data_IF_826721660696
#
_entry.id   IF_826721660696
#
_cell.length_a   1.000
_cell.length_b   1.000
_cell.length_c   1.000
_cell.angle_alpha   90.00
_cell.angle_beta   90.00
_cell.angle_gamma   90.00
#
_symmetry.space_group_name_H-M   'P 1'
#
loop_
_entity.id
_entity.type
_entity.pdbx_description
1 polymer ?
#
# COMPACT_ATOMS: atom_id res chain seq x y z
N UNK A 1 80.45 -12.89 -11.07
CA UNK A 1 80.08 -12.70 -9.45
C UNK A 1 78.49 -11.89 -10.31
N UNK A 2 77.89 -11.93 -9.41
CA UNK A 2 76.60 -11.05 -9.35
C UNK A 2 75.37 -11.83 -10.33
N UNK A 3 74.35 -12.61 -9.94
CA UNK A 3 73.12 -12.18 -10.66
C UNK A 3 72.28 -11.84 -10.65
N UNK A 4 71.44 -11.35 -11.62
CA UNK A 4 70.64 -10.28 -11.68
C UNK A 4 69.36 -11.28 -12.35
N UNK A 5 67.96 -11.29 -11.24
CA UNK A 5 67.12 -12.44 -11.65
C UNK A 5 65.86 -11.09 -12.32
N UNK A 6 65.74 -11.35 -13.67
CA UNK A 6 64.77 -10.24 -14.75
C UNK A 6 63.80 -11.60 -14.63
N UNK A 7 62.41 -11.68 -13.87
CA UNK A 7 61.03 -11.70 -13.94
C UNK A 7 60.58 -11.25 -14.62
N UNK A 8 59.50 -11.09 -16.20
CA UNK A 8 58.73 -10.28 -16.41
C UNK A 8 57.84 -11.20 -17.76
N UNK A 9 56.88 -11.53 -17.26
CA UNK A 9 55.56 -11.28 -17.47
C UNK A 9 55.09 -11.34 -18.91
N UNK A 10 54.43 -12.50 -18.79
CA UNK A 10 53.85 -12.76 -20.44
C UNK A 10 52.43 -12.42 -20.41
N UNK A 11 52.00 -11.49 -21.33
CA UNK A 11 50.93 -10.97 -21.82
C UNK A 11 49.80 -11.80 -23.14
N UNK A 12 49.26 -12.38 -22.39
CA UNK A 12 48.24 -13.84 -23.31
C UNK A 12 46.93 -12.32 -23.43
N UNK A 13 46.90 -11.91 -25.02
CA UNK A 13 45.88 -11.01 -25.75
C UNK A 13 45.00 -12.34 -26.60
N UNK A 14 44.03 -12.79 -25.71
CA UNK A 14 43.15 -13.49 -26.27
C UNK A 14 41.85 -12.87 -27.28
N UNK A 15 41.83 -12.43 -28.11
CA UNK A 15 41.23 -11.72 -28.73
C UNK A 15 39.72 -12.88 -29.23
N UNK A 16 38.32 -12.25 -28.93
CA UNK A 16 37.59 -13.52 -29.45
C UNK A 16 36.52 -11.97 -30.85
N UNK A 17 36.81 -12.70 -32.04
CA UNK A 17 35.71 -12.09 -32.76
C UNK A 17 34.28 -13.32 -33.23
N UNK A 18 33.50 -12.18 -33.34
CA UNK A 18 31.94 -12.31 -33.33
C UNK A 18 32.00 -13.02 -35.16
N UNK A 19 30.85 -14.16 -34.44
CA UNK A 19 30.40 -14.68 -35.84
C UNK A 19 28.50 -14.96 -35.25
N UNK A 20 28.00 -14.34 -35.83
CA UNK A 20 26.27 -14.57 -36.23
C UNK A 20 25.78 -15.79 -36.94
N UNK A 21 25.25 -16.54 -36.21
CA UNK A 21 23.70 -16.57 -36.71
C UNK A 21 22.59 -17.17 -35.97
N UNK A 22 21.57 -16.76 -36.35
CA UNK A 22 20.00 -17.55 -36.01
C UNK A 22 19.55 -18.40 -34.84
N UNK A 23 18.07 -17.83 -34.33
CA UNK A 23 17.14 -18.68 -33.83
C UNK A 23 17.01 -19.57 -33.09
N UNK A 24 16.62 -19.28 -31.78
CA UNK A 24 15.69 -20.03 -31.07
C UNK A 24 15.14 -18.41 -30.10
N UNK A 25 13.40 -18.41 -30.59
CA UNK A 25 12.72 -17.47 -29.27
C UNK A 25 12.91 -18.53 -28.57
N UNK A 26 13.55 -18.16 -27.03
CA UNK A 26 12.93 -18.25 -26.34
C UNK A 26 11.38 -17.85 -25.52
N UNK A 27 10.56 -18.79 -25.75
CA UNK A 27 9.38 -18.78 -25.35
C UNK A 27 9.64 -18.31 -23.54
N UNK A 28 9.03 -16.97 -23.76
CA UNK A 28 8.75 -16.15 -22.93
C UNK A 28 6.74 -16.96 -22.41
N UNK A 29 6.99 -18.31 -21.89
CA UNK A 29 5.83 -18.90 -21.36
C UNK A 29 5.25 -17.94 -20.28
N UNK A 30 4.64 -17.18 -21.14
CA UNK A 30 3.39 -16.12 -20.05
C UNK A 30 2.57 -17.36 -19.10
N UNK A 31 2.67 -17.17 -18.20
CA UNK A 31 1.78 -17.74 -17.24
C UNK A 31 0.49 -17.45 -17.28
N UNK A 32 -0.33 -18.41 -17.89
CA UNK A 32 -1.90 -18.51 -18.00
C UNK A 32 -2.60 -17.39 -17.57
N UNK A 33 -3.34 -16.60 -18.26
CA UNK A 33 -4.37 -15.96 -17.11
C UNK A 33 -5.39 -16.73 -16.20
N UNK A 34 -5.09 -16.08 -15.52
CA UNK A 34 -5.66 -16.24 -14.20
C UNK A 34 -7.20 -15.87 -14.76
N UNK A 35 -8.17 -17.21 -14.51
CA UNK A 35 -9.62 -17.15 -14.64
C UNK A 35 -10.33 -15.60 -13.86
N UNK A 36 -10.48 -14.52 -15.08
CA UNK A 36 -10.90 -12.89 -14.13
C UNK A 36 -12.35 -13.34 -13.62
N UNK A 37 -11.79 -13.33 -12.57
CA UNK A 37 -13.32 -13.12 -11.59
C UNK A 37 -14.36 -12.36 -11.71
N UNK A 38 -15.66 -12.93 -12.02
CA UNK A 38 -16.42 -12.19 -12.88
C UNK A 38 -17.73 -11.92 -11.88
N UNK A 39 -17.08 -10.72 -11.23
CA UNK A 39 -18.54 -10.28 -10.14
C UNK A 39 -19.56 -9.52 -11.10
N UNK A 40 -21.11 -10.36 -10.86
CA UNK A 40 -22.16 -10.05 -11.92
C UNK A 40 -22.18 -8.76 -11.50
N UNK A 41 -23.16 -7.91 -12.59
CA UNK A 41 -22.95 -6.28 -12.85
C UNK A 41 -25.01 -6.31 -12.01
N UNK A 42 -24.46 -6.94 -10.59
CA UNK A 42 -26.50 -6.72 -10.16
C UNK A 42 -26.04 -6.06 -8.47
N UNK A 43 -26.95 -5.32 -8.18
CA UNK A 43 -26.80 -4.74 -6.94
C UNK A 43 -28.21 -4.62 -6.38
N UNK A 44 -27.71 -5.07 -4.63
CA UNK A 44 -28.79 -5.02 -3.80
C UNK A 44 -28.56 -4.16 -2.74
N UNK A 45 -29.36 -3.79 -2.08
CA UNK A 45 -29.24 -3.16 -0.67
C UNK A 45 -28.59 -4.26 0.17
N UNK A 46 -27.39 -4.10 0.89
CA UNK A 46 -26.64 -4.33 1.99
C UNK A 46 -27.85 -5.37 2.98
N UNK A 47 -28.52 -5.11 3.53
CA UNK A 47 -29.61 -5.16 4.37
C UNK A 47 -30.75 -6.17 3.99
N UNK A 48 -30.94 -6.61 2.40
CA UNK A 48 -31.08 -7.72 1.97
C UNK A 48 -30.56 -8.96 2.08
N UNK A 49 -29.35 -8.84 2.25
CA UNK A 49 -28.23 -10.18 2.58
C UNK A 49 -28.03 -10.52 3.90
N UNK A 50 -27.94 -11.99 3.87
CA UNK A 50 -27.77 -12.66 5.24
C UNK A 50 -26.73 -13.02 5.00
N UNK A 51 -25.69 -12.98 6.37
CA UNK A 51 -24.18 -13.38 6.70
C UNK A 51 -24.37 -14.68 7.42
N UNK A 52 -23.86 -16.01 7.07
CA UNK A 52 -23.95 -17.13 7.68
C UNK A 52 -22.19 -16.84 8.40
N UNK A 53 -22.13 -15.90 9.41
CA UNK A 53 -20.75 -15.82 10.51
C UNK A 53 -19.76 -17.32 10.49
N UNK A 54 -20.26 -18.43 10.66
CA UNK A 54 -19.75 -19.26 10.58
C UNK A 54 -18.96 -19.59 9.26
N UNK A 55 -19.19 -19.13 8.45
CA UNK A 55 -18.36 -19.75 7.26
C UNK A 55 -18.22 -18.30 6.56
N UNK A 56 -18.20 -16.75 7.07
CA UNK A 56 -18.32 -15.51 6.61
C UNK A 56 -18.39 -15.46 5.14
N UNK A 57 -19.19 -16.30 4.56
CA UNK A 57 -20.45 -15.67 3.18
C UNK A 57 -21.91 -15.71 3.23
N UNK A 58 -21.60 -14.11 2.49
CA UNK A 58 -23.13 -14.00 2.20
C UNK A 58 -24.19 -14.34 1.19
N UNK A 59 -25.32 -14.31 1.61
CA UNK A 59 -26.16 -14.81 0.73
C UNK A 59 -27.39 -13.91 0.60
N UNK A 60 -27.85 -14.19 -0.73
CA UNK A 60 -29.26 -13.40 -1.20
C UNK A 60 -30.19 -14.85 -1.78
N UNK A 61 -31.36 -14.37 -1.06
CA UNK A 61 -32.24 -15.92 -1.52
C UNK A 61 -31.77 -16.93 -1.78
N UNK A 62 -31.12 -16.96 0.00
CA UNK A 62 -30.56 -18.65 -0.33
C UNK A 62 -29.43 -19.03 -0.66
N UNK A 63 -28.58 -18.00 -1.79
CA UNK A 63 -27.79 -18.46 -2.62
C UNK A 63 -26.34 -17.77 -2.50
N UNK A 64 -25.07 -18.46 -2.00
CA UNK A 64 -24.16 -17.51 -1.91
C UNK A 64 -24.20 -16.20 -3.06
N UNK A 65 -24.21 -15.10 -2.15
CA UNK A 65 -24.26 -13.97 -3.24
C UNK A 65 -23.11 -13.46 -4.35
N UNK A 66 -23.53 -12.67 -5.52
CA UNK A 66 -22.54 -12.52 -6.26
C UNK A 66 -23.26 -11.16 -6.96
N UNK A 67 -22.34 -10.11 -7.02
CA UNK A 67 -22.89 -8.73 -7.00
C UNK A 67 -22.24 -7.61 -6.34
N UNK A 68 -23.22 -6.60 -5.99
CA UNK A 68 -22.46 -5.63 -5.42
C UNK A 68 -23.88 -4.96 -4.28
N UNK A 69 -23.67 -5.18 -3.21
CA UNK A 69 -23.86 -4.65 -2.27
C UNK A 69 -24.18 -2.74 -1.78
N UNK A 70 -25.15 -2.64 -1.32
CA UNK A 70 -25.34 -1.01 -1.75
C UNK A 70 -25.62 -0.53 -0.42
N UNK A 71 -25.20 0.16 0.48
CA UNK A 71 -25.71 1.41 1.93
C UNK A 71 -25.80 2.51 1.54
N UNK A 72 -26.80 2.61 1.66
CA UNK A 72 -27.50 4.80 1.97
C UNK A 72 -27.15 5.29 3.21
N UNK A 73 -26.72 6.17 2.99
CA UNK A 73 -27.09 7.49 4.58
C UNK A 73 -28.52 7.93 4.61
N UNK A 74 -29.34 8.36 5.27
CA UNK A 74 -30.53 8.58 5.75
C UNK A 74 -30.97 9.58 4.70
N UNK A 75 -30.05 10.76 3.90
CA UNK A 75 -30.48 11.26 2.99
C UNK A 75 -30.37 10.81 1.51
N UNK A 76 -30.58 9.22 1.76
CA UNK A 76 -30.49 8.51 0.38
C UNK A 76 -29.27 8.15 -0.56
N UNK A 77 -28.53 9.09 -0.27
CA UNK A 77 -26.82 9.19 -0.96
C UNK A 77 -26.38 7.82 -0.58
N UNK A 78 -25.62 7.07 -1.73
CA UNK A 78 -24.81 6.13 -1.73
C UNK A 78 -23.49 6.27 -0.34
N UNK A 79 -23.74 5.18 0.49
CA UNK A 79 -22.93 5.53 1.72
C UNK A 79 -21.53 4.52 1.21
N UNK A 80 -21.89 3.33 1.08
CA UNK A 80 -21.16 1.77 0.63
C UNK A 80 -21.34 1.12 -0.39
N UNK A 81 -20.51 0.58 -1.36
CA UNK A 81 -20.57 -0.22 -2.35
C UNK A 81 -19.39 -1.42 -2.16
N UNK A 82 -19.94 -2.36 -2.21
CA UNK A 82 -19.15 -3.26 -1.99
C UNK A 82 -19.47 -4.77 -2.92
N UNK A 83 -18.32 -4.88 -3.64
CA UNK A 83 -18.59 -6.36 -4.58
C UNK A 83 -18.42 -8.17 -3.49
N UNK A 84 -18.75 -8.64 -4.30
CA UNK A 84 -19.03 -10.08 -3.70
C UNK A 84 -19.13 -10.90 -5.14
N UNK A 85 -18.27 -12.18 -4.67
CA UNK A 85 -17.98 -13.34 -5.59
C UNK A 85 -18.24 -14.53 -4.46
N UNK A 86 -19.22 -15.70 -5.06
CA UNK A 86 -19.52 -16.63 -3.87
C UNK A 86 -19.48 -16.64 -2.66
N UNK A 87 -20.40 -15.29 -2.08
CA UNK A 87 -20.64 -14.54 -1.28
C UNK A 87 -19.53 -13.84 0.00
N UNK A 88 -18.77 -14.27 -0.76
CA UNK A 88 -17.12 -13.58 0.27
C UNK A 88 -17.16 -12.31 -0.42
N UNK A 89 -16.40 -11.19 0.25
CA UNK A 89 -16.05 -9.55 -0.44
C UNK A 89 -15.30 -9.81 -1.43
N UNK A 90 -15.18 -9.28 -2.50
CA UNK A 90 -14.09 -9.39 -4.15
C UNK A 90 -14.05 -7.92 -4.60
N UNK A 91 -13.52 -8.09 -5.02
CA UNK A 91 -12.67 -6.64 -5.66
C UNK A 91 -12.82 -5.25 -4.97
N UNK A 92 -13.46 -4.27 -5.99
CA UNK A 92 -13.67 -2.94 -5.16
C UNK A 92 -14.46 -2.74 -4.73
N UNK A 93 -14.18 -2.24 -2.97
CA UNK A 93 -14.99 -1.51 -2.25
C UNK A 93 -15.03 -0.05 -2.06
N UNK A 94 -16.24 1.03 -2.15
CA UNK A 94 -16.01 1.94 -1.76
C UNK A 94 -16.95 2.46 -0.39
N UNK A 95 -16.64 3.75 0.08
CA UNK A 95 -17.72 4.69 1.19
C UNK A 95 -17.63 6.06 0.57
N UNK A 96 -18.91 6.66 0.49
CA UNK A 96 -18.71 7.79 0.22
C UNK A 96 -19.38 8.80 1.61
N UNK A 97 -19.24 9.99 1.98
CA UNK A 97 -19.45 11.15 2.88
C UNK A 97 -21.16 11.11 2.51
N UNK A 98 -22.27 11.71 3.09
CA UNK A 98 -23.52 12.35 3.03
C UNK A 98 -23.42 13.22 1.71
N UNK A 99 -22.45 14.00 1.60
CA UNK A 99 -21.82 15.20 0.08
C UNK A 99 -21.92 14.49 -0.99
N UNK A 100 -21.05 12.91 -1.17
CA UNK A 100 -21.03 12.16 -1.99
C UNK A 100 -19.49 12.12 -2.70
N UNK A 101 -18.68 12.64 -1.11
CA UNK A 101 -17.40 12.36 -1.38
C UNK A 101 -16.54 11.20 -1.21
N UNK A 102 -15.94 10.76 -2.07
CA UNK A 102 -15.22 9.48 -2.08
C UNK A 102 -14.73 9.30 -0.30
N UNK A 103 -14.74 8.90 0.26
CA UNK A 103 -14.06 8.45 1.79
C UNK A 103 -12.87 7.26 1.88
N UNK A 104 -13.45 6.39 1.47
CA UNK A 104 -12.28 5.49 1.52
C UNK A 104 -12.20 4.18 0.09
N UNK A 105 -11.47 3.91 -0.68
CA UNK A 105 -11.30 2.89 -1.61
C UNK A 105 -10.51 1.79 -1.05
N UNK A 106 -10.88 0.61 -1.12
CA UNK A 106 -10.43 -0.41 -0.67
C UNK A 106 -10.62 -1.74 -2.14
N UNK A 107 -9.47 -2.46 -1.74
CA UNK A 107 -9.65 -3.65 -2.67
C UNK A 107 -9.79 -5.19 -1.62
N UNK A 108 -10.53 -5.99 -2.28
CA UNK A 108 -10.91 -7.53 -1.35
C UNK A 108 -10.61 -8.43 -2.10
N UNK A 109 -9.78 -9.90 -1.64
CA UNK A 109 -9.75 -10.84 -2.16
C UNK A 109 -10.35 -12.09 -0.92
N UNK A 110 -11.62 -12.52 -1.75
CA UNK A 110 -12.25 -13.17 -0.76
C UNK A 110 -12.22 -13.32 0.87
N UNK A 111 -13.26 -12.10 1.18
CA UNK A 111 -13.06 -11.57 2.50
C UNK A 111 -11.35 -10.92 2.60
N UNK A 112 -10.59 -11.30 2.13
CA UNK A 112 -9.23 -10.42 2.73
C UNK A 112 -8.73 -9.33 2.34
N UNK A 113 -8.14 -7.97 2.69
CA UNK A 113 -7.88 -6.48 1.96
C UNK A 113 -6.62 -7.04 1.53
N UNK A 114 -6.47 -6.75 0.09
CA UNK A 114 -5.51 -6.86 -0.77
C UNK A 114 -5.23 -5.52 -1.30
N UNK A 115 -3.90 -5.46 -1.81
CA UNK A 115 -3.56 -3.78 -2.51
C UNK A 115 -3.71 -2.69 -1.76
N UNK A 116 -3.77 -2.05 -2.60
CA UNK A 116 -4.24 -0.48 -2.10
C UNK A 116 -4.98 0.29 -1.29
N UNK A 117 -4.80 0.46 0.27
CA UNK A 117 -6.11 1.00 0.69
C UNK A 117 -5.85 2.76 0.47
N UNK A 118 -6.96 3.10 0.71
CA UNK A 118 -7.18 4.87 0.25
C UNK A 118 -8.03 5.35 1.32
N UNK A 119 -8.01 6.51 2.37
CA UNK A 119 -9.49 7.23 2.35
C UNK A 119 -8.49 8.97 2.40
N UNK A 120 -9.78 9.45 2.44
CA UNK A 120 -10.07 11.14 1.85
C UNK A 120 -10.32 11.77 3.18
N UNK A 121 -9.98 12.93 2.93
CA UNK A 121 -10.45 13.73 3.87
C UNK A 121 -11.93 14.61 3.28
N UNK A 122 -12.61 15.33 3.75
CA UNK A 122 -14.05 15.70 3.36
C UNK A 122 -13.88 16.73 2.06
N UNK A 123 -12.94 17.29 1.88
CA UNK A 123 -12.08 18.12 1.08
C UNK A 123 -11.62 17.26 -0.38
N UNK A 124 -11.82 15.98 -0.48
CA UNK A 124 -11.42 15.23 -1.43
C UNK A 124 -9.98 14.89 -1.35
N UNK A 125 -9.00 15.86 -0.08
CA UNK A 125 -7.60 15.20 -0.28
C UNK A 125 -7.45 14.22 0.32
N UNK A 126 -6.28 13.03 -0.11
CA UNK A 126 -5.87 11.60 0.43
C UNK A 126 -5.71 12.37 2.12
N UNK A 127 -6.15 11.06 2.64
CA UNK A 127 -6.47 11.46 4.02
C UNK A 127 -5.10 10.29 4.93
N UNK A 128 -5.37 8.74 4.04
CA UNK A 128 -4.42 8.12 4.39
C UNK A 128 -3.70 6.67 3.23
N UNK A 129 -3.20 6.32 3.08
CA UNK A 129 -2.48 5.52 1.71
C UNK A 129 -1.34 4.24 2.42
N UNK A 130 -2.01 2.80 1.86
CA UNK A 130 -1.01 1.94 2.84
C UNK A 130 -1.55 0.72 1.92
N UNK A 131 -0.47 0.23 1.76
CA UNK A 131 -0.89 -0.97 0.66
C UNK A 131 -1.18 -2.56 1.70
N UNK A 132 -2.20 -3.42 1.73
CA UNK A 132 -2.43 -4.81 2.75
C UNK A 132 -2.00 -6.37 1.54
N UNK A 133 -1.49 -7.04 1.93
CA UNK A 133 -1.17 -8.36 1.50
C UNK A 133 -1.88 -9.54 2.55
N UNK A 134 -2.73 -10.15 2.01
CA UNK A 134 -3.50 -11.29 2.90
C UNK A 134 -4.39 -10.11 4.30
N UNK A 135 -4.61 -9.10 4.43
CA UNK A 135 -5.70 -8.33 5.44
C UNK A 135 -4.48 -7.98 6.42
N UNK A 136 -3.03 -8.34 5.85
CA UNK A 136 -1.51 -7.42 7.14
C UNK A 136 -1.25 -6.05 6.12
N UNK A 137 -1.13 -5.00 6.80
CA UNK A 137 -0.49 -3.99 6.20
C UNK A 137 0.89 -4.32 5.79
N UNK A 138 1.32 -3.31 4.80
CA UNK A 138 2.21 -3.76 3.98
C UNK A 138 3.41 -2.55 3.22
N UNK A 139 4.80 -2.51 3.32
CA UNK A 139 5.34 -1.41 3.06
C UNK A 139 5.02 -0.12 3.65
N UNK A 140 4.95 0.58 2.83
CA UNK A 140 5.20 2.22 3.17
C UNK A 140 3.52 2.60 3.92
N UNK A 141 2.94 3.16 5.00
CA UNK A 141 1.57 3.85 5.21
C UNK A 141 1.97 5.38 5.06
N UNK A 142 1.30 6.02 4.37
CA UNK A 142 1.59 7.57 4.67
C UNK A 142 0.06 8.13 5.06
N UNK A 143 0.02 9.51 5.88
CA UNK A 143 -0.93 9.96 6.82
C UNK A 143 -0.76 11.47 6.26
N UNK A 144 -1.94 11.86 6.05
CA UNK A 144 -1.97 13.84 5.34
C UNK A 144 -3.00 14.06 6.08
N UNK A 145 -2.45 15.47 6.68
CA UNK A 145 -3.13 16.78 7.20
C UNK A 145 -4.33 17.12 6.04
N UNK A 146 -5.39 17.80 6.31
CA UNK A 146 -6.44 17.99 5.26
C UNK A 146 -5.99 19.03 4.16
N UNK A 147 -5.00 19.65 4.53
CA UNK A 147 -4.20 20.70 3.80
C UNK A 147 -3.30 19.54 2.69
N UNK A 148 -3.63 18.61 2.91
CA UNK A 148 -2.24 17.35 1.55
C UNK A 148 -1.11 17.67 2.72
N UNK A 149 -0.39 17.86 3.52
CA UNK A 149 1.08 18.02 4.11
C UNK A 149 1.00 16.70 4.72
N UNK A 150 1.88 15.83 4.60
CA UNK A 150 2.39 14.61 4.81
C UNK A 150 2.45 15.21 6.61
N UNK A 151 1.54 13.82 6.95
CA UNK A 151 1.57 14.01 9.03
C UNK A 151 2.49 12.97 9.54
N UNK A 152 2.24 11.51 8.46
CA UNK A 152 2.99 10.30 9.28
C UNK A 152 3.48 9.56 7.99
N UNK A 153 4.25 8.57 8.48
CA UNK A 153 5.34 7.82 7.41
C UNK A 153 5.29 7.05 7.99
N UNK A 154 5.00 5.73 7.83
CA UNK A 154 5.31 4.23 8.37
C UNK A 154 5.72 3.46 7.30
N UNK A 155 6.99 2.47 7.69
CA UNK A 155 7.72 1.50 7.20
C UNK A 155 7.16 0.08 8.00
N UNK A 156 5.70 -0.34 7.36
CA UNK A 156 5.32 -2.08 7.82
C UNK A 156 5.58 -3.35 7.42
N UNK A 157 5.82 -3.98 7.89
CA UNK A 157 5.71 -5.75 7.85
C UNK A 157 4.89 -6.52 8.30
N UNK A 158 3.54 -6.97 7.74
CA UNK A 158 3.28 -7.63 8.34
C UNK A 158 1.97 -7.23 9.20
N UNK A 159 1.81 -6.12 8.79
CA UNK A 159 1.52 -5.12 9.71
C UNK A 159 1.79 -4.59 11.28
N UNK A 160 3.23 -4.90 11.37
CA UNK A 160 4.10 -4.69 12.55
C UNK A 160 5.18 -3.26 11.89
N UNK A 161 5.49 -2.21 12.94
CA UNK A 161 7.15 -1.38 11.92
C UNK A 161 8.39 -1.84 12.21
N UNK A 162 8.67 -1.78 10.69
CA UNK A 162 10.21 -2.37 10.48
C UNK A 162 10.51 -1.30 9.39
N UNK A 163 11.34 -0.73 9.59
CA UNK A 163 12.53 0.26 9.42
C UNK A 163 11.78 1.90 10.17
N UNK A 164 11.99 3.12 8.93
CA UNK A 164 11.85 4.10 9.58
C UNK A 164 10.46 4.92 9.48
N UNK A 165 10.29 5.56 11.09
CA UNK A 165 8.87 5.49 11.28
C UNK A 165 8.96 7.13 11.50
N UNK A 166 8.36 8.84 11.19
CA UNK A 166 8.30 10.02 10.87
C UNK A 166 6.77 10.46 11.26
N UNK A 167 7.54 11.45 11.54
CA UNK A 167 5.82 12.07 11.69
C UNK A 167 5.84 13.39 12.19
N UNK A 168 5.00 14.55 11.21
CA UNK A 168 5.24 15.88 11.37
C UNK A 168 3.95 16.68 12.27
N UNK A 169 4.41 17.96 12.94
CA UNK A 169 3.18 18.62 13.01
C UNK A 169 2.66 19.47 11.92
N UNK A 170 1.18 19.93 11.74
CA UNK A 170 0.86 20.93 10.57
C UNK A 170 1.77 21.71 10.34
N UNK A 171 2.55 22.73 10.98
CA UNK A 171 3.98 23.48 10.86
C UNK A 171 5.05 22.64 9.91
N UNK A 172 5.06 21.28 9.68
CA UNK A 172 5.93 20.73 8.81
C UNK A 172 6.93 20.46 10.07
N UNK A 173 7.23 20.55 11.04
CA UNK A 173 8.57 19.96 11.59
C UNK A 173 8.46 18.75 12.56
N UNK A 174 9.35 18.42 11.90
CA UNK A 174 9.43 16.69 12.16
C UNK A 174 9.43 16.41 13.88
N UNK A 175 8.11 15.90 14.76
CA UNK A 175 8.44 15.21 15.74
C UNK A 175 8.66 14.35 16.46
N UNK A 176 8.82 13.29 15.48
CA UNK A 176 9.17 11.60 15.74
C UNK A 176 9.58 11.13 14.28
N UNK A 177 11.10 10.58 14.40
CA UNK A 177 11.84 10.28 13.57
C UNK A 177 12.73 8.93 14.82
N UNK A 178 12.40 7.49 14.04
CA UNK A 178 12.85 6.41 14.45
C UNK A 178 12.54 5.26 13.79
N UNK A 179 14.01 4.42 14.02
CA UNK A 179 13.60 3.27 12.97
C UNK A 179 13.60 1.94 13.72
N UNK A 180 12.18 1.25 13.39
CA UNK A 180 11.94 -0.11 14.40
C UNK A 180 12.54 -1.15 13.54
N UNK A 181 13.40 -1.78 13.95
CA UNK A 181 14.50 -3.22 13.75
C UNK A 181 14.26 -4.14 14.59
N UNK A 182 13.77 -5.64 13.95
CA UNK A 182 14.23 -6.43 15.23
C UNK A 182 13.21 -6.26 16.74
N UNK A 183 12.17 -5.59 16.04
CA UNK A 183 11.43 -5.69 17.89
C UNK A 183 11.80 -4.53 18.34
N UNK A 184 12.65 -3.53 18.08
CA UNK A 184 13.27 -2.78 18.99
C UNK A 184 13.41 -1.23 18.32
N UNK A 185 13.18 -0.11 19.16
CA UNK A 185 13.29 1.00 18.40
C UNK A 185 14.41 1.86 18.38
N UNK A 186 15.17 2.42 17.93
CA UNK A 186 16.21 3.55 17.30
C UNK A 186 15.90 4.87 17.02
N UNK A 187 16.14 5.89 18.03
CA UNK A 187 16.06 7.12 17.72
C UNK A 187 14.73 8.01 18.23
N UNK A 188 14.02 8.90 17.62
CA UNK A 188 13.29 10.16 18.59
C UNK A 188 12.27 9.40 18.69
N UNK A 189 11.24 8.86 19.61
CA UNK A 189 10.04 8.71 19.24
C UNK A 189 8.88 9.56 19.65
N UNK A 190 9.77 10.96 20.07
CA UNK A 190 8.81 12.33 21.10
C UNK A 190 9.80 13.38 20.80
N UNK A 191 9.73 14.00 20.23
CA UNK A 191 10.36 15.56 20.49
C UNK A 191 9.25 16.63 21.25
N UNK A 192 9.59 16.45 22.31
CA UNK A 192 9.34 17.51 22.75
C UNK A 192 10.88 18.90 22.68
N UNK A 193 10.95 19.63 21.68
CA UNK A 193 11.91 20.84 21.96
C UNK A 193 12.31 21.34 23.45
N UNK A 194 12.78 21.05 23.93
CA UNK A 194 12.58 21.18 25.37
C UNK A 194 14.13 22.46 25.47
N UNK A 195 14.63 22.79 24.51
CA UNK A 195 15.17 24.12 24.52
C UNK A 195 15.20 24.62 22.91
N UNK A 196 14.45 26.24 23.15
CA UNK A 196 15.55 27.05 21.82
C UNK A 196 16.95 26.83 22.49
N UNK A 197 17.96 27.29 21.21
CA UNK A 197 19.46 27.11 21.26
C UNK A 197 19.29 28.58 21.52
N UNK A 198 19.63 29.31 22.55
CA UNK A 198 19.44 30.64 22.85
C UNK A 198 19.75 31.89 22.04
N UNK A 199 20.86 31.13 21.27
CA UNK A 199 21.73 31.94 19.97
C UNK A 199 21.91 31.70 18.65
N UNK A 200 20.68 30.79 18.34
CA UNK A 200 20.33 30.24 16.98
C UNK A 200 20.00 31.34 16.36
N UNK A 201 20.62 32.07 15.36
CA UNK A 201 19.70 33.20 14.25
C UNK A 201 19.75 31.99 13.00
N UNK A 202 18.24 31.92 13.74
CA UNK A 202 17.67 31.00 12.07
C UNK A 202 17.23 32.00 10.48
N UNK A 203 18.51 32.48 9.22
CA UNK A 203 18.68 33.10 8.72
C UNK A 203 17.36 32.74 7.71
N UNK A 204 16.86 33.11 7.26
CA UNK A 204 15.25 32.51 6.36
C UNK A 204 15.86 33.73 4.98
N UNK A 205 16.22 33.21 4.36
CA UNK A 205 16.55 33.81 2.89
C UNK A 205 15.22 33.72 2.19
N UNK A 206 14.35 34.56 2.19
CA UNK A 206 13.27 34.65 1.11
C UNK A 206 13.53 34.46 -0.34
#
# INVERSE_FOLDING_TARGET
MKAFLTVIIVIFFLSCKQSSETNTSEEKKVIKTENAINIKNVEVPKSELILNQLQGVWYYKEEPYNGYALKYHENNTIKEKLGFYNGKRQGVAKTWSEHGVLRIESYYNQNKLVGSYRSFWENGNLALEVNYVNGKKQGEEKQWYSNGKLSKLRLLKDGKENGIQKAWLPTGQLYVNYEAKNGRTFGLMRANSCYKLENEKVIKTK
#
